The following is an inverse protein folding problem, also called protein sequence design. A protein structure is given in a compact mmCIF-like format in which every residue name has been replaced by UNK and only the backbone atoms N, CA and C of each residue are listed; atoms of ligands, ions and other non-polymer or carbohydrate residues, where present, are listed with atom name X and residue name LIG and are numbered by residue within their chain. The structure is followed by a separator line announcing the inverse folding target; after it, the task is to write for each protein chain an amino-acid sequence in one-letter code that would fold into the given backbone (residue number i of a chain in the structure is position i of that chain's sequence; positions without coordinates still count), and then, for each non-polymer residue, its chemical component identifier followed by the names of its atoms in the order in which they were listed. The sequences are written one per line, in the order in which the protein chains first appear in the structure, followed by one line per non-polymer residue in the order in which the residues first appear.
data_IF_762448330462
#
_entry.id   IF_762448330462
#
_cell.length_a   1.000
_cell.length_b   1.000
_cell.length_c   1.000
_cell.angle_alpha   90.00
_cell.angle_beta   90.00
_cell.angle_gamma   90.00
#
_symmetry.space_group_name_H-M   'P 1'
#
loop_
_entity.id
_entity.type
_entity.pdbx_description
1 polymer ?
#
# COMPACT_ATOMS: atom_id res chain seq x y z
N UNK A 1 -41.62 32.21 39.82
CA UNK A 1 -41.45 31.04 38.57
C UNK A 1 -39.60 30.86 38.58
N UNK A 2 -38.77 30.14 39.36
CA UNK A 2 -38.01 29.31 39.22
C UNK A 2 -36.93 29.41 38.57
N UNK A 3 -35.55 30.50 39.37
CA UNK A 3 -34.40 30.23 38.09
C UNK A 3 -33.16 29.29 37.73
N UNK A 4 -33.38 28.60 37.33
CA UNK A 4 -32.73 27.27 36.88
C UNK A 4 -31.31 27.74 36.03
N UNK A 5 -30.13 27.29 36.73
CA UNK A 5 -29.10 27.57 35.84
C UNK A 5 -28.81 26.46 35.52
N UNK A 6 -27.95 26.35 34.24
CA UNK A 6 -27.77 25.65 33.16
C UNK A 6 -26.05 25.00 33.56
N UNK A 7 -26.13 24.76 34.51
CA UNK A 7 -24.54 23.50 34.73
C UNK A 7 -24.47 22.97 33.49
N UNK A 8 -23.27 23.79 33.00
CA UNK A 8 -22.98 23.47 31.47
C UNK A 8 -21.43 22.03 31.90
N UNK A 9 -21.81 20.80 31.77
CA UNK A 9 -20.49 20.22 31.84
C UNK A 9 -19.29 19.86 30.98
N UNK A 10 -18.42 19.95 31.25
CA UNK A 10 -17.81 19.81 30.34
C UNK A 10 -17.10 18.59 30.77
N UNK A 11 -17.51 17.83 29.05
CA UNK A 11 -17.08 16.36 29.00
C UNK A 11 -15.93 16.59 28.68
N UNK A 12 -14.20 16.22 29.51
CA UNK A 12 -13.29 16.24 29.27
C UNK A 12 -13.05 14.70 28.33
N UNK A 13 -12.85 14.76 27.00
CA UNK A 13 -12.55 13.75 26.32
C UNK A 13 -10.98 13.30 26.71
N UNK A 14 -11.21 12.29 27.61
CA UNK A 14 -9.76 11.59 27.74
C UNK A 14 -9.41 11.10 26.74
N UNK A 15 -8.14 11.56 25.99
CA UNK A 15 -7.56 10.94 24.81
C UNK A 15 -6.82 9.76 25.26
N UNK A 16 -7.83 8.09 25.28
CA UNK A 16 -7.14 7.05 25.17
C UNK A 16 -5.62 6.62 24.53
N UNK A 17 -4.35 7.02 25.02
CA UNK A 17 -3.58 6.88 24.68
C UNK A 17 -3.24 5.48 24.49
N UNK A 18 -2.78 4.90 23.17
CA UNK A 18 -2.85 3.16 22.85
C UNK A 18 -1.67 2.53 23.89
N UNK A 19 -0.67 3.48 24.14
CA UNK A 19 -0.20 3.19 25.32
C UNK A 19 -0.39 2.98 26.51
N UNK A 20 -0.63 3.53 26.76
CA UNK A 20 -1.81 3.63 28.42
C UNK A 20 -2.67 2.20 28.57
N UNK A 21 -3.28 2.04 27.40
CA UNK A 21 -4.40 0.77 26.91
C UNK A 21 -3.36 -0.67 27.05
N UNK A 22 -2.02 -0.36 26.72
CA UNK A 22 -1.70 -1.69 26.60
C UNK A 22 -0.35 -1.91 27.20
N UNK A 23 -0.41 -1.10 28.20
CA UNK A 23 0.46 -1.15 29.61
C UNK A 23 -0.81 -1.46 30.64
N UNK A 24 -1.99 -1.31 30.86
CA UNK A 24 -2.57 -1.79 31.38
C UNK A 24 -2.84 -2.64 31.41
N UNK A 25 -3.22 -3.22 29.94
CA UNK A 25 -3.78 -4.48 29.65
C UNK A 25 -2.56 -5.82 30.03
N UNK A 26 -0.93 -5.04 29.87
CA UNK A 26 0.22 -5.87 30.48
C UNK A 26 -0.04 -6.16 32.12
N UNK A 27 -0.55 -5.27 32.27
CA UNK A 27 -0.36 -5.04 34.08
C UNK A 27 -1.92 -6.03 34.59
N UNK A 28 -2.48 -6.11 34.14
CA UNK A 28 -4.21 -6.96 34.28
C UNK A 28 -3.43 -8.59 33.92
N UNK A 29 -2.95 -8.79 32.49
CA UNK A 29 -2.83 -9.91 32.09
C UNK A 29 -1.47 -10.93 32.92
N UNK A 30 -0.41 -9.84 33.95
CA UNK A 30 0.75 -10.09 34.44
C UNK A 30 0.03 -9.94 36.24
N UNK A 31 -0.81 -9.57 36.59
CA UNK A 31 -1.70 -9.90 37.99
C UNK A 31 -2.35 -11.19 37.59
N UNK A 32 -3.17 -11.70 37.01
CA UNK A 32 -3.93 -12.98 36.35
C UNK A 32 -3.03 -13.97 36.28
N UNK A 33 -1.61 -13.92 36.07
CA UNK A 33 -0.75 -15.13 35.74
C UNK A 33 0.15 -15.14 37.13
N UNK A 34 -0.14 -14.84 37.68
CA UNK A 34 0.34 -15.14 39.18
C UNK A 34 -0.41 -16.26 40.45
N UNK A 35 -1.48 -16.47 39.69
CA UNK A 35 -2.91 -17.54 40.63
C UNK A 35 -3.42 -18.74 39.46
N UNK A 36 -2.98 -18.21 38.27
CA UNK A 36 -3.43 -19.54 37.35
C UNK A 36 -2.62 -20.48 37.26
N UNK A 37 -2.28 -21.88 37.07
CA UNK A 37 -0.89 -22.75 36.74
C UNK A 37 -0.48 -22.42 35.31
N UNK A 38 0.71 -22.45 34.97
CA UNK A 38 1.49 -22.11 34.11
C UNK A 38 0.76 -22.66 32.37
N UNK A 39 0.09 -23.77 32.56
CA UNK A 39 -0.41 -24.16 31.23
C UNK A 39 -1.86 -22.90 30.68
N UNK A 40 -2.69 -22.47 31.62
CA UNK A 40 -3.59 -21.52 31.67
C UNK A 40 -2.95 -20.15 31.04
N UNK A 41 -2.46 -19.70 31.88
CA UNK A 41 -1.64 -18.73 31.32
C UNK A 41 -0.72 -18.48 30.14
N UNK A 42 -0.09 -19.54 29.76
CA UNK A 42 0.46 -20.25 28.24
C UNK A 42 -0.79 -19.89 27.23
N UNK A 43 -1.65 -20.64 28.08
CA UNK A 43 -3.06 -21.26 26.63
C UNK A 43 -4.02 -19.19 26.82
N UNK A 44 -4.16 -18.44 27.53
CA UNK A 44 -4.35 -17.11 27.34
C UNK A 44 -3.00 -16.09 26.58
N UNK A 45 -2.35 -16.42 26.71
CA UNK A 45 -1.00 -15.67 25.91
C UNK A 45 -0.89 -16.20 24.66
N UNK A 46 -1.32 -17.33 23.90
CA UNK A 46 -1.37 -18.01 22.76
C UNK A 46 -2.79 -17.43 21.95
N UNK A 47 -3.73 -17.21 22.85
CA UNK A 47 -5.02 -17.01 22.12
C UNK A 47 -4.56 -15.64 22.35
N UNK A 48 -4.36 -14.37 22.76
CA UNK A 48 -4.62 -13.42 22.67
C UNK A 48 -3.22 -12.66 21.43
N UNK A 49 -2.00 -13.51 21.58
CA UNK A 49 -0.87 -13.39 20.17
C UNK A 49 -2.28 -13.80 18.48
N UNK A 50 -2.95 -14.90 18.72
CA UNK A 50 -3.90 -14.83 17.68
C UNK A 50 -4.93 -14.39 17.43
N UNK A 51 -5.43 -13.53 18.42
CA UNK A 51 -6.89 -12.36 18.22
C UNK A 51 -5.62 -11.47 17.16
N UNK A 52 -5.04 -10.48 18.16
CA UNK A 52 -3.98 -9.46 17.56
C UNK A 52 -3.51 -10.00 16.35
N UNK A 53 -2.65 -11.24 15.90
CA UNK A 53 -2.79 -11.32 14.69
C UNK A 53 -3.76 -11.26 13.96
N UNK A 54 -4.84 -12.05 14.13
CA UNK A 54 -6.33 -11.95 12.74
C UNK A 54 -6.58 -10.08 12.94
N UNK A 55 -6.54 -9.44 14.19
CA UNK A 55 -6.67 -8.05 14.09
C UNK A 55 -6.11 -7.60 12.89
N UNK A 56 -4.50 -7.61 13.42
CA UNK A 56 -3.53 -7.08 12.38
C UNK A 56 -3.67 -7.53 10.48
N UNK A 57 -4.26 -8.87 10.75
CA UNK A 57 -3.97 -8.99 9.18
C UNK A 57 -5.73 -8.39 8.84
N UNK A 58 -7.10 -8.49 9.69
CA UNK A 58 -7.80 -7.66 8.83
C UNK A 58 -7.55 -6.28 8.93
N UNK A 59 -6.68 -5.62 9.53
CA UNK A 59 -6.19 -4.08 9.32
C UNK A 59 -5.56 -3.83 8.02
N UNK A 60 -4.49 -5.07 7.80
CA UNK A 60 -3.60 -4.79 6.70
C UNK A 60 -4.47 -4.80 5.33
N UNK A 61 -5.30 -5.95 5.59
CA UNK A 61 -6.36 -6.27 4.54
C UNK A 61 -7.03 -5.00 4.20
N UNK A 62 -7.75 -4.49 5.11
CA UNK A 62 -8.61 -2.90 5.08
C UNK A 62 -7.80 -1.85 4.33
N UNK A 63 -6.38 -1.69 4.83
CA UNK A 63 -5.55 -0.68 4.31
C UNK A 63 -4.88 -0.69 2.98
N UNK A 64 -5.02 -2.21 2.19
CA UNK A 64 -3.95 -2.65 1.12
C UNK A 64 -5.25 -2.18 0.26
N UNK A 65 -6.51 -2.61 0.70
CA UNK A 65 -8.04 -2.30 -0.28
C UNK A 65 -7.78 -1.15 -0.16
N UNK A 66 -7.68 -0.03 0.55
CA UNK A 66 -7.92 1.73 0.30
C UNK A 66 -6.76 1.99 -0.59
N UNK A 67 -5.08 1.33 -0.73
CA UNK A 67 -4.46 1.72 -1.11
C UNK A 67 -4.59 1.14 -2.65
N UNK A 68 -4.47 0.24 -3.12
CA UNK A 68 -5.20 -0.30 -4.15
C UNK A 68 -6.19 0.95 -4.62
N UNK A 69 -7.21 1.31 -4.25
CA UNK A 69 -7.80 1.65 -4.67
C UNK A 69 -8.12 3.44 -4.89
N UNK A 70 -6.61 3.91 -4.12
CA UNK A 70 -6.32 5.31 -4.60
C UNK A 70 -5.13 4.85 -5.89
N UNK A 71 -4.67 4.14 -5.72
CA UNK A 71 -3.71 3.79 -6.94
C UNK A 71 -4.50 4.11 -8.34
N UNK A 72 -6.06 3.29 -8.41
CA UNK A 72 -7.02 3.19 -9.40
C UNK A 72 -7.40 4.79 -9.65
N UNK A 73 -7.74 5.68 -8.81
CA UNK A 73 -7.78 7.11 -8.26
C UNK A 73 -7.07 7.98 -9.17
N UNK A 74 -5.93 7.45 -8.94
CA UNK A 74 -4.39 8.13 -9.33
C UNK A 74 -4.15 7.77 -10.77
N UNK A 75 -4.44 7.13 -11.70
CA UNK A 75 -4.52 7.08 -12.46
C UNK A 75 -5.69 8.18 -13.91
N UNK A 76 -5.35 8.21 -14.88
CA UNK A 76 -6.25 8.99 -15.89
C UNK A 76 -7.32 7.84 -15.98
N UNK A 77 -8.40 8.61 -16.88
CA UNK A 77 -9.83 8.20 -17.12
C UNK A 77 -8.85 6.85 -17.80
N UNK A 78 -8.22 7.05 -19.76
CA UNK A 78 -8.26 6.30 -20.00
C UNK A 78 -6.93 5.49 -19.93
N UNK A 79 -5.66 5.58 -18.81
CA UNK A 79 -5.14 4.61 -18.15
C UNK A 79 -5.85 4.05 -17.39
N UNK A 80 -7.19 3.99 -16.63
CA UNK A 80 -8.33 3.29 -15.64
C UNK A 80 -9.02 2.30 -16.98
N UNK A 81 -9.30 3.08 -17.95
CA UNK A 81 -9.94 1.82 -19.36
C UNK A 81 -9.01 0.72 -19.99
N UNK A 82 -7.70 1.04 -19.78
CA UNK A 82 -7.02 0.47 -20.02
C UNK A 82 -5.87 -0.39 -19.27
N UNK A 83 -6.09 0.05 -18.24
CA UNK A 83 -6.03 -1.16 -17.24
C UNK A 83 -7.16 -2.05 -16.67
N UNK A 84 -8.68 -1.58 -16.83
CA UNK A 84 -9.41 -2.93 -16.96
C UNK A 84 -9.52 -3.59 -17.98
N UNK A 85 -9.33 -3.00 -19.66
CA UNK A 85 -8.73 -4.00 -20.39
C UNK A 85 -8.12 -5.23 -20.03
N UNK A 86 -6.78 -4.63 -19.53
CA UNK A 86 -5.44 -6.19 -18.81
C UNK A 86 -6.23 -7.16 -18.34
N UNK A 87 -7.21 -5.90 -16.77
CA UNK A 87 -7.43 -7.27 -16.14
C UNK A 87 -8.76 -8.33 -17.31
N UNK A 88 -9.29 -7.33 -17.91
CA UNK A 88 -10.22 -8.89 -18.53
C UNK A 88 -9.41 -10.21 -19.65
N UNK A 89 -8.12 -9.09 -19.90
CA UNK A 89 -7.38 -10.12 -20.70
C UNK A 89 -6.45 -10.75 -19.44
N UNK A 90 -6.25 -11.34 -18.32
CA UNK A 90 -5.81 -11.81 -17.51
C UNK A 90 -6.91 -12.55 -16.65
N UNK A 91 -8.09 -12.34 -16.73
CA UNK A 91 -9.20 -13.26 -16.10
C UNK A 91 -9.68 -14.15 -17.45
N UNK A 92 -8.95 -14.13 -18.64
CA UNK A 92 -9.25 -14.98 -20.20
C UNK A 92 -10.27 -14.64 -20.99
N UNK A 93 -10.66 -13.41 -20.93
CA UNK A 93 -11.25 -12.75 -21.71
C UNK A 93 -10.20 -12.50 -23.23
N UNK A 94 -11.56 -13.11 -24.32
CA UNK A 94 -10.79 -12.48 -26.11
C UNK A 94 -11.20 -11.56 -26.17
N UNK A 95 -10.63 -11.06 -27.57
CA UNK A 95 -11.32 -9.58 -28.66
C UNK A 95 -11.27 -8.42 -27.44
N UNK A 96 -10.13 -8.66 -26.77
CA UNK A 96 -10.17 -7.16 -25.97
C UNK A 96 -10.29 -5.84 -26.65
N UNK A 97 -10.58 -4.72 -26.25
CA UNK A 97 -10.67 -3.65 -27.49
C UNK A 97 -11.35 -2.36 -26.60
N UNK A 98 -10.10 -1.63 -26.40
CA UNK A 98 -10.77 -0.19 -25.92
C UNK A 98 -11.07 0.49 -26.83
N UNK A 99 -12.07 0.94 -26.75
CA UNK A 99 -12.87 2.42 -27.49
C UNK A 99 -12.38 3.56 -27.30
N UNK A 100 -11.20 4.44 -27.47
CA UNK A 100 -11.09 5.71 -27.06
C UNK A 100 -11.38 6.61 -27.86
N UNK A 101 -12.26 6.87 -27.98
CA UNK A 101 -12.97 8.12 -28.77
C UNK A 101 -13.96 9.15 -27.68
N UNK A 102 -13.87 10.29 -28.37
CA UNK A 102 -15.29 11.51 -27.95
C UNK A 102 -15.98 10.92 -28.93
N UNK A 103 -17.58 9.86 -28.84
CA UNK A 103 -17.98 9.63 -29.69
C UNK A 103 -19.00 8.56 -29.65
N UNK A 104 -17.86 7.47 -28.83
CA UNK A 104 -18.33 5.76 -28.52
C UNK A 104 -19.69 5.49 -27.77
N UNK A 105 -20.38 6.45 -27.66
CA UNK A 105 -21.70 6.42 -27.03
C UNK A 105 -21.90 5.56 -25.84
N UNK A 106 -20.56 5.45 -24.91
CA UNK A 106 -20.36 5.37 -23.87
C UNK A 106 -19.92 4.15 -23.60
N UNK A 107 -19.51 2.94 -24.54
CA UNK A 107 -18.62 1.89 -24.75
C UNK A 107 -17.30 2.14 -24.76
N UNK A 108 -16.95 2.02 -23.42
CA UNK A 108 -15.04 2.19 -23.27
C UNK A 108 -14.29 1.71 -23.70
N UNK A 109 -14.85 0.10 -23.45
CA UNK A 109 -13.95 -1.54 -23.62
C UNK A 109 -15.00 -2.71 -24.46
N UNK A 110 -14.67 -3.30 -25.33
CA UNK A 110 -15.94 -4.27 -26.17
C UNK A 110 -14.64 -5.60 -25.73
N UNK A 111 -14.74 -6.97 -25.22
CA UNK A 111 -14.58 -8.22 -25.04
C UNK A 111 -15.22 -8.93 -25.48
N UNK A 112 -14.89 -10.29 -25.58
CA UNK A 112 -15.88 -11.50 -25.81
C UNK A 112 -15.45 -12.60 -24.78
N UNK A 113 -15.89 -13.50 -23.82
CA UNK A 113 -16.17 -14.45 -23.08
C UNK A 113 -17.21 -15.35 -23.54
N UNK A 114 -17.05 -16.71 -23.07
CA UNK A 114 -17.56 -18.02 -23.35
C UNK A 114 -18.73 -18.26 -24.62
N UNK A 115 -18.11 -17.18 -25.28
CA UNK A 115 -19.23 -16.90 -27.08
C UNK A 115 -19.98 -16.04 -26.66
N UNK A 116 -20.05 -15.27 -25.94
CA UNK A 116 -20.95 -13.88 -26.17
C UNK A 116 -20.27 -12.62 -25.49
N UNK A 117 -20.54 -11.65 -26.32
CA UNK A 117 -20.12 -10.17 -26.79
C UNK A 117 -20.53 -9.68 -25.38
N UNK A 118 -19.33 -8.95 -25.06
CA UNK A 118 -20.15 -7.43 -24.08
C UNK A 118 -19.31 -6.49 -24.33
N UNK A 119 -20.05 -5.50 -24.18
CA UNK A 119 -19.88 -4.26 -23.98
C UNK A 119 -19.38 -3.60 -22.19
N UNK A 120 -18.05 -3.18 -21.76
CA UNK A 120 -17.68 -2.48 -21.20
C UNK A 120 -17.77 -0.91 -20.51
N UNK A 121 -18.41 -0.42 -19.75
CA UNK A 121 -18.11 1.29 -18.88
C UNK A 121 -17.49 0.87 -18.24
N UNK A 122 -16.64 2.36 -18.18
CA UNK A 122 -15.67 2.69 -16.88
C UNK A 122 -16.12 3.86 -16.38
N UNK A 123 -16.01 3.82 -14.89
CA UNK A 123 -16.79 4.71 -14.31
C UNK A 123 -15.34 5.15 -12.97
N UNK A 124 -14.22 6.06 -13.16
CA UNK A 124 -13.08 6.33 -12.16
C UNK A 124 -13.88 7.46 -11.33
N UNK A 125 -14.68 7.03 -10.34
CA UNK A 125 -15.27 7.94 -9.62
C UNK A 125 -15.18 7.81 -8.15
N UNK A 126 -15.36 8.57 -7.31
CA UNK A 126 -14.72 8.62 -5.77
C UNK A 126 -16.33 8.59 -4.83
N UNK A 127 -17.31 9.22 -5.85
CA UNK A 127 -18.68 9.41 -5.23
C UNK A 127 -19.35 8.13 -6.02
N UNK A 128 -20.68 7.93 -5.38
CA UNK A 128 -21.39 6.48 -5.71
C UNK A 128 -21.86 6.87 -6.69
N UNK A 129 -22.14 6.06 -8.07
CA UNK A 129 -22.87 5.85 -9.50
C UNK A 129 -23.87 5.62 -9.63
N UNK A 130 -24.41 6.88 -9.97
CA UNK A 130 -25.89 7.09 -10.08
C UNK A 130 -26.81 6.33 -11.21
N UNK A 131 -28.27 6.23 -11.73
CA UNK A 131 -28.76 4.86 -11.91
C UNK A 131 -28.66 5.47 -13.39
N UNK A 132 -28.43 6.66 -14.33
CA UNK A 132 -28.08 6.94 -15.22
C UNK A 132 -27.21 6.25 -16.23
N UNK A 133 -26.03 5.91 -15.79
CA UNK A 133 -25.46 5.26 -16.51
C UNK A 133 -25.47 4.08 -16.66
N UNK A 134 -26.74 3.17 -15.83
CA UNK A 134 -26.95 1.96 -16.13
C UNK A 134 -27.75 1.84 -17.22
N UNK A 135 -28.94 2.94 -17.35
CA UNK A 135 -30.01 3.07 -18.00
C UNK A 135 -29.26 3.41 -19.68
N UNK A 136 -28.09 4.16 -19.67
CA UNK A 136 -27.56 4.41 -21.05
C UNK A 136 -26.78 3.11 -21.67
N UNK A 137 -26.16 2.64 -20.44
CA UNK A 137 -25.41 1.15 -20.73
C UNK A 137 -26.75 0.09 -21.33
N UNK A 138 -27.72 0.26 -21.13
CA UNK A 138 -28.53 -0.56 -21.73
C UNK A 138 -29.13 -0.43 -22.85
N UNK A 139 -28.88 0.91 -22.93
CA UNK A 139 -29.12 1.64 -24.48
C UNK A 139 -28.42 1.18 -25.42
N UNK A 140 -27.21 1.45 -25.08
CA UNK A 140 -25.75 1.43 -25.62
C UNK A 140 -25.77 -0.25 -26.04
N UNK A 141 -26.14 -1.44 -25.08
CA UNK A 141 -26.17 -3.17 -25.74
C UNK A 141 -26.84 -3.16 -26.56
N UNK A 142 -28.52 -2.67 -26.88
CA UNK A 142 -29.30 -2.86 -27.92
C UNK A 142 -28.87 -1.73 -29.42
N UNK A 143 -27.71 -0.61 -29.33
CA UNK A 143 -27.10 -0.25 -30.15
C UNK A 143 -26.33 -0.88 -30.73
N UNK A 144 -25.34 -1.77 -30.00
CA UNK A 144 -23.92 -2.48 -29.78
C UNK A 144 -24.03 -4.17 -30.64
N UNK A 145 -25.83 -4.31 -30.48
CA UNK A 145 -25.58 -5.71 -30.68
C UNK A 145 -25.25 -6.27 -29.48
N UNK A 146 -24.78 -6.12 -28.28
CA UNK A 146 -24.12 -7.23 -27.57
C UNK A 146 -24.97 -8.24 -26.54
N UNK A 147 -24.81 -9.07 -26.09
CA UNK A 147 -25.32 -10.44 -25.12
C UNK A 147 -25.44 -9.67 -24.36
N UNK A 148 -24.53 -8.97 -23.27
CA UNK A 148 -23.97 -8.50 -21.78
C UNK A 148 -23.81 -6.99 -21.57
N UNK A 149 -23.78 -6.71 -21.05
CA UNK A 149 -22.48 -5.33 -20.70
C UNK A 149 -22.09 -5.58 -19.12
N UNK A 150 -21.25 -4.67 -18.49
CA UNK A 150 -20.87 -4.41 -17.21
C UNK A 150 -20.24 -3.07 -17.45
N UNK A 151 -20.78 -2.62 -15.99
CA UNK A 151 -20.62 -1.23 -15.63
C UNK A 151 -19.59 -1.39 -14.68
N UNK A 152 -18.06 -0.99 -14.69
CA UNK A 152 -17.43 -0.88 -13.87
C UNK A 152 -16.56 0.85 -12.95
N UNK A 153 -17.03 0.36 -11.59
CA UNK A 153 -16.59 1.63 -10.68
C UNK A 153 -15.63 1.62 -10.19
N UNK A 154 -14.83 2.81 -9.68
CA UNK A 154 -14.11 2.57 -8.19
C UNK A 154 -14.89 3.06 -7.33
N UNK A 155 -16.04 3.00 -7.40
CA UNK A 155 -16.99 3.56 -6.37
C UNK A 155 -18.08 2.37 -6.21
N UNK A 156 -18.98 2.34 -4.99
CA UNK A 156 -20.22 1.99 -4.88
C UNK A 156 -21.41 2.25 -5.83
N UNK A 157 -22.21 1.23 -6.41
CA UNK A 157 -23.67 1.96 -6.82
C UNK A 157 -24.46 2.25 -5.63
N UNK A 158 -25.18 3.42 -6.78
CA UNK A 158 -26.35 3.77 -5.27
C UNK A 158 -27.45 2.65 -5.38
N UNK A 159 -28.16 2.88 -4.97
CA UNK A 159 -29.37 1.69 -4.11
C UNK A 159 -30.42 1.49 -5.29
N UNK A 160 -30.35 2.56 -6.38
CA UNK A 160 -31.33 3.08 -7.18
C UNK A 160 -30.83 2.23 -8.47
N UNK A 161 -29.22 2.36 -9.04
CA UNK A 161 -28.56 1.86 -9.71
C UNK A 161 -28.46 0.45 -9.61
N UNK A 162 -28.42 -0.10 -8.72
CA UNK A 162 -28.61 -1.74 -8.15
C UNK A 162 -30.12 -2.19 -8.00
N UNK A 163 -31.38 -1.24 -8.41
CA UNK A 163 -32.87 -1.54 -8.55
C UNK A 163 -32.19 -1.61 -10.22
N UNK A 164 -32.22 -0.65 -10.78
CA UNK A 164 -32.46 -0.73 -12.18
C UNK A 164 -31.58 -1.51 -13.30
N UNK A 165 -30.38 -2.51 -12.64
CA UNK A 165 -30.12 -3.10 -12.81
C UNK A 165 -30.25 -4.85 -12.88
N UNK A 166 -31.48 -4.70 -12.11
CA UNK A 166 -32.17 -6.22 -11.87
C UNK A 166 -33.03 -6.32 -12.63
N UNK A 167 -33.04 -7.95 -13.60
CA UNK A 167 -33.49 -8.06 -14.51
C UNK A 167 -33.14 -7.85 -16.23
N UNK A 168 -32.16 -6.59 -15.87
CA UNK A 168 -31.16 -6.33 -17.34
C UNK A 168 -30.32 -7.31 -17.89
N UNK A 169 -29.58 -6.85 -18.47
CA UNK A 169 -28.49 -7.86 -19.05
C UNK A 169 -26.98 -7.03 -18.47
N UNK A 170 -27.17 -6.24 -17.55
CA UNK A 170 -26.11 -5.42 -16.92
C UNK A 170 -25.54 -6.28 -15.72
N UNK A 171 -23.59 -6.32 -15.61
CA UNK A 171 -23.56 -6.47 -14.61
C UNK A 171 -23.03 -5.41 -13.74
N UNK A 172 -22.81 -5.35 -12.16
CA UNK A 172 -22.60 -3.73 -11.60
C UNK A 172 -20.86 -4.40 -10.76
N UNK A 173 -19.64 -3.58 -11.13
CA UNK A 173 -18.72 -3.66 -10.58
C UNK A 173 -17.71 -2.91 -9.98
N UNK A 174 -18.61 -3.03 -8.63
CA UNK A 174 -18.16 -1.72 -7.73
C UNK A 174 -16.52 -1.54 -7.21
N UNK A 175 -16.28 -1.33 -6.33
CA UNK A 175 -14.88 -1.05 -5.84
C UNK A 175 -14.50 -2.78 -4.85
N UNK A 176 -15.59 -3.21 -4.41
CA UNK A 176 -15.29 -4.31 -3.92
C UNK A 176 -15.14 -5.55 -5.12
N UNK A 177 -16.20 -5.57 -5.87
CA UNK A 177 -15.44 -6.65 -7.13
C UNK A 177 -14.50 -6.24 -7.72
N UNK A 178 -14.41 -5.07 -8.51
CA UNK A 178 -12.89 -4.60 -8.95
C UNK A 178 -11.77 -5.20 -8.73
N UNK A 179 -11.63 -5.28 -6.88
CA UNK A 179 -10.37 -5.34 -6.34
C UNK A 179 -10.56 -6.91 -6.29
N UNK A 180 -11.84 -7.73 -5.98
CA UNK A 180 -11.87 -9.46 -6.10
C UNK A 180 -11.39 -9.64 -7.71
N UNK A 181 -11.79 -9.39 -8.71
CA UNK A 181 -11.37 -9.43 -9.93
C UNK A 181 -9.69 -9.12 -9.98
N UNK A 182 -9.26 -8.51 -9.47
CA UNK A 182 -7.91 -7.99 -9.33
C UNK A 182 -7.15 -9.51 -8.50
N UNK A 183 -7.76 -9.62 -7.27
CA UNK A 183 -7.06 -10.57 -6.81
C UNK A 183 -7.24 -12.00 -7.04
N UNK A 184 -8.12 -12.24 -8.18
CA UNK A 184 -8.51 -13.24 -9.27
C UNK A 184 -7.32 -13.47 -10.27
N UNK A 185 -7.47 -12.54 -10.56
CA UNK A 185 -6.02 -12.15 -11.54
C UNK A 185 -4.94 -12.25 -11.65
N UNK A 186 -4.82 -11.77 -10.41
CA UNK A 186 -3.36 -12.09 -9.76
C UNK A 186 -2.76 -13.54 -9.41
N UNK A 187 -4.07 -13.82 -8.79
CA UNK A 187 -3.49 -15.42 -8.44
C UNK A 187 -3.84 -16.28 -10.12
N UNK A 188 -4.16 -15.95 -11.14
CA UNK A 188 -4.71 -16.94 -11.94
C UNK A 188 -2.68 -17.05 -12.94
N UNK A 189 -2.23 -15.64 -12.62
CA UNK A 189 -0.80 -15.38 -13.34
C UNK A 189 0.39 -15.86 -11.91
N UNK A 190 0.00 -15.49 -10.92
CA UNK A 190 0.49 -16.65 -10.43
C UNK A 190 0.79 -18.31 -10.02
N UNK A 191 -0.55 -18.58 -10.46
CA UNK A 191 -1.18 -20.24 -10.43
C UNK A 191 0.39 -20.17 -11.99
N UNK A 192 0.14 -19.83 -12.90
CA UNK A 192 0.99 -20.04 -14.09
C UNK A 192 2.24 -19.84 -13.97
N UNK A 193 2.86 -19.73 -12.88
CA UNK A 193 4.02 -19.01 -12.81
C UNK A 193 4.74 -20.49 -11.41
N UNK A 194 5.81 -21.52 -12.04
CA UNK A 194 5.85 -22.72 -11.30
C UNK A 194 6.76 -22.74 -10.08
N UNK A 195 6.51 -22.37 -8.98
CA UNK A 195 7.53 -22.09 -7.75
C UNK A 195 6.98 -21.11 -6.74
N UNK A 196 6.15 -21.18 -5.75
CA UNK A 196 6.50 -20.92 -3.85
C UNK A 196 5.21 -20.34 -3.64
N UNK A 197 3.71 -20.59 -4.12
CA UNK A 197 2.31 -20.34 -3.82
C UNK A 197 1.64 -21.36 -2.38
N UNK A 198 2.39 -22.59 -1.63
CA UNK A 198 1.99 -23.31 -1.22
C UNK A 198 1.91 -23.28 0.19
N UNK A 199 3.03 -22.61 0.60
CA UNK A 199 3.31 -22.22 2.57
C UNK A 199 2.54 -21.83 3.26
N UNK A 200 1.61 -20.99 2.86
CA UNK A 200 1.10 -20.30 3.79
C UNK A 200 -0.42 -21.34 4.23
N UNK A 201 -1.01 -22.11 3.28
CA UNK A 201 -2.13 -22.50 4.08
C UNK A 201 -1.84 -23.80 5.19
N UNK A 202 -0.69 -23.87 5.28
CA UNK A 202 -0.26 -25.25 6.30
C UNK A 202 0.10 -24.33 7.51
N UNK A 203 0.63 -23.01 7.77
CA UNK A 203 0.79 -22.14 8.60
C UNK A 203 -0.60 -22.21 9.33
N UNK A 204 -1.52 -21.69 8.89
CA UNK A 204 -3.30 -21.61 9.35
C UNK A 204 -3.32 -22.71 10.09
N UNK A 205 -3.25 -24.35 9.51
CA UNK A 205 -3.56 -25.16 10.07
C UNK A 205 -2.86 -25.67 11.41
N UNK A 206 -1.57 -25.19 11.05
CA UNK A 206 -0.50 -25.56 11.90
C UNK A 206 -1.46 -24.67 13.43
N UNK A 207 -1.21 -23.25 13.38
CA UNK A 207 -1.41 -22.41 14.58
C UNK A 207 -2.68 -22.71 15.14
N UNK A 208 -3.72 -23.13 14.14
CA UNK A 208 -5.18 -23.99 15.12
C UNK A 208 -5.17 -25.02 15.76
N UNK A 209 -4.28 -26.27 14.75
CA UNK A 209 -4.06 -27.34 15.46
C UNK A 209 -2.51 -27.40 16.82
N UNK A 210 -1.98 -26.08 17.04
CA UNK A 210 -1.25 -26.25 18.01
C UNK A 210 -2.16 -25.56 19.12
N UNK A 211 -3.29 -24.49 19.15
CA UNK A 211 -3.76 -24.16 19.90
C UNK A 211 -4.74 -25.14 20.82
N UNK A 212 -5.43 -26.22 20.15
CA UNK A 212 -6.44 -26.98 20.33
C UNK A 212 -5.43 -27.94 21.48
N UNK A 213 -4.20 -28.21 21.03
CA UNK A 213 -2.79 -29.56 21.87
C UNK A 213 -3.07 -28.60 22.99
N UNK A 214 -2.37 -27.20 22.86
CA UNK A 214 -2.27 -26.76 24.51
C UNK A 214 -3.00 -26.93 25.11
N UNK A 215 -4.77 -26.01 24.34
CA UNK A 215 -5.67 -26.02 25.30
C UNK A 215 -6.26 -27.48 26.01
N UNK A 216 -5.89 -28.71 25.39
CA UNK A 216 -6.39 -29.84 25.44
C UNK A 216 -4.98 -30.35 26.88
N UNK A 217 -3.70 -30.06 26.60
CA UNK A 217 -2.92 -29.69 27.75
C UNK A 217 -3.07 -29.47 28.69
N UNK A 218 -3.71 -28.40 28.88
CA UNK A 218 -4.12 -27.28 29.84
C UNK A 218 -4.81 -28.02 30.70
N UNK A 219 -5.88 -28.58 30.09
CA UNK A 219 -7.14 -29.44 30.98
C UNK A 219 -6.85 -30.49 31.62
N UNK A 220 -5.94 -31.33 30.88
CA UNK A 220 -4.91 -32.73 31.49
C UNK A 220 -4.23 -32.50 32.81
N UNK A 221 -3.89 -31.36 32.29
CA UNK A 221 -2.62 -31.60 33.53
C UNK A 221 -2.75 -30.19 34.38
N UNK A 222 -3.84 -29.21 34.06
CA UNK A 222 -3.87 -28.04 34.93
C UNK A 222 -5.23 -28.00 35.75
N UNK A 223 -6.12 -29.58 35.18
CA UNK A 223 -7.36 -29.24 36.03
C UNK A 223 -8.44 -28.14 35.23
N UNK A 224 -9.77 -28.38 35.95
CA UNK A 224 -11.13 -27.45 35.84
C UNK A 224 -10.10 -26.42 37.34
N UNK A 225 -10.02 -24.67 37.03
CA UNK A 225 -9.78 -24.12 38.65
C UNK A 225 -11.35 -23.37 38.77
N UNK A 226 -11.24 -24.35 39.63
CA UNK A 226 -12.34 -24.58 40.71
C UNK A 226 -12.23 -23.67 42.14
N UNK A 227 -12.27 -22.71 41.74
CA UNK A 227 -11.73 -21.67 43.52
C UNK A 227 -12.23 -21.75 44.57
N UNK A 228 -11.41 -22.95 45.18
CA UNK A 228 -11.65 -22.65 46.79
C UNK A 228 -10.90 -21.84 47.61
N UNK A 229 -11.87 -20.73 47.86
CA UNK A 229 -11.72 -19.60 48.49
C UNK A 229 -11.16 -19.47 49.82
N UNK A 230 -10.29 -19.37 50.47
CA UNK A 230 -10.28 -19.61 52.20
C UNK A 230 -8.93 -18.93 51.87
N UNK A 231 -9.33 -18.28 53.22
CA UNK A 231 -8.31 -17.01 53.33
C UNK A 231 -7.20 -16.79 54.42
N UNK A 232 -6.30 -15.99 54.37
CA UNK A 232 -5.04 -15.82 55.13
C UNK A 232 -4.62 -14.49 55.23
N UNK A 233 -4.98 -14.06 56.36
CA UNK A 233 -4.51 -12.74 56.94
C UNK A 233 -3.40 -12.23 57.51
N UNK A 234 -3.12 -11.27 57.60
CA UNK A 234 -1.73 -11.26 58.26
C UNK A 234 -0.32 -11.49 57.66
N UNK A 235 0.78 -11.11 57.86
CA UNK A 235 0.92 -10.32 58.90
C UNK A 235 1.73 -8.86 58.24
N UNK A 236 2.90 -7.81 59.29
CA UNK A 236 3.88 -7.23 59.32
C UNK A 236 3.46 -5.64 58.10
N UNK A 237 2.76 -5.10 58.53
CA UNK A 237 3.18 -3.33 58.80
C UNK A 237 3.78 -2.83 59.57
N UNK A 238 4.98 -2.33 59.08
CA UNK A 238 5.51 -1.12 59.79
C UNK A 238 6.81 -0.29 59.22
N UNK A 239 6.36 0.78 59.39
CA UNK A 239 7.87 2.00 59.14
C UNK A 239 8.00 1.97 57.40
N UNK A 240 8.45 3.14 56.75
CA UNK A 240 7.90 4.52 57.05
C UNK A 240 9.35 5.13 57.52
N UNK A 241 9.04 6.38 57.01
CA UNK A 241 9.87 7.88 57.46
C UNK A 241 11.63 8.37 56.70
N UNK A 242 11.49 9.19 55.39
CA UNK A 242 12.60 9.93 55.16
C UNK A 242 13.44 9.53 54.38
N UNK A 243 13.94 10.56 53.36
CA UNK A 243 15.43 10.82 52.58
C UNK A 243 16.39 11.68 53.45
N UNK A 244 17.59 11.58 53.38
CA UNK A 244 18.41 12.78 52.60
C UNK A 244 19.88 11.75 52.85
N UNK A 245 20.32 12.71 51.49
CA UNK A 245 21.72 13.07 51.23
C UNK A 245 22.36 14.26 52.05
N UNK A 246 23.79 14.12 52.73
CA UNK A 246 24.84 14.22 51.73
C UNK A 246 26.11 13.50 51.77
N UNK A 247 27.43 14.13 51.46
CA UNK A 247 28.55 13.47 51.06
C UNK A 247 29.49 13.59 52.45
N UNK A 248 30.51 12.66 52.33
CA UNK A 248 31.55 12.72 53.21
C UNK A 248 32.90 12.17 52.11
N UNK A 249 34.19 12.84 51.89
CA UNK A 249 35.33 12.45 51.03
C UNK A 249 36.51 12.34 52.49
N UNK A 250 37.83 12.22 51.82
CA UNK A 250 38.79 12.15 50.52
C UNK A 250 39.63 10.96 50.39
N UNK A 251 41.19 11.50 50.04
CA UNK A 251 41.92 11.03 49.76
C UNK A 251 42.52 9.99 48.72
N UNK A 252 43.84 10.12 47.86
CA UNK A 252 44.72 11.25 47.96
C UNK A 252 45.82 11.27 46.69
N UNK A 253 45.66 12.25 46.09
CA UNK A 253 47.40 12.19 45.11
C UNK A 253 47.61 11.93 43.55
N UNK A 254 48.57 12.22 43.28
CA UNK A 254 49.37 13.57 42.97
C UNK A 254 49.38 13.54 41.31
N UNK A 255 49.93 14.96 41.41
CA UNK A 255 50.26 16.20 40.25
C UNK A 255 50.76 15.38 38.96
N UNK A 256 50.46 15.93 37.84
CA UNK A 256 50.23 17.51 37.40
C UNK A 256 51.46 17.89 37.57
N UNK A 257 51.88 19.34 36.67
CA UNK A 257 51.27 20.01 35.61
C UNK A 257 51.08 19.52 34.01
N UNK A 258 51.19 20.15 32.83
CA UNK A 258 51.58 21.82 32.66
C UNK A 258 51.20 22.10 31.01
N UNK A 259 50.52 23.26 30.51
CA UNK A 259 50.28 24.62 31.02
C UNK A 259 50.31 25.46 29.77
N UNK A 260 49.18 26.39 29.60
CA UNK A 260 48.74 27.51 29.17
C UNK A 260 49.01 27.40 27.27
N UNK A 261 48.22 28.07 26.49
CA UNK A 261 46.93 29.30 26.46
C UNK A 261 47.29 29.67 25.30
N UNK A 262 46.12 29.74 24.63
CA UNK A 262 45.68 30.06 23.20
C UNK A 262 45.62 31.89 23.06
N UNK A 263 46.26 32.54 21.65
CA UNK A 263 45.44 33.89 21.07
C UNK A 263 46.07 34.39 19.89
N UNK A 264 45.71 35.01 19.21
CA UNK A 264 45.02 34.69 17.86
C UNK A 264 44.73 35.31 16.49
N UNK A 265 44.34 34.97 15.33
CA UNK A 265 44.23 35.90 14.06
C UNK A 265 45.40 35.59 13.14
N UNK A 266 45.25 35.97 11.81
CA UNK A 266 45.39 36.34 10.58
C UNK A 266 44.67 36.01 9.25
N UNK A 267 44.23 37.49 8.88
CA UNK A 267 43.03 37.42 7.97
C UNK A 267 44.36 37.54 6.76
N UNK A 268 44.18 36.45 5.30
CA UNK A 268 44.57 36.30 4.03
C UNK A 268 43.97 37.13 3.36
N UNK A 269 44.60 37.42 2.40
CA UNK A 269 43.83 38.40 1.34
C UNK A 269 44.10 37.78 0.16
N UNK A 270 42.93 38.32 -1.40
CA UNK A 270 42.87 37.33 -2.41
C UNK A 270 43.80 37.77 -2.71
N UNK A 271 44.76 37.04 -3.98
CA UNK A 271 45.41 36.76 -5.04
C UNK A 271 44.91 36.17 -6.20
N UNK A 272 44.68 36.57 -7.56
CA UNK A 272 44.68 36.47 -8.54
C UNK A 272 44.36 35.63 -9.84
N UNK A 273 43.60 35.03 -10.04
CA UNK A 273 43.09 33.78 -11.13
C UNK A 273 44.42 33.93 -12.20
N UNK A 274 44.58 32.90 -12.62
CA UNK A 274 45.16 32.41 -14.04
C UNK A 274 44.20 32.28 -15.15
N UNK A 275 44.73 32.87 -16.41
CA UNK A 275 44.02 32.30 -17.43
C UNK A 275 43.99 31.04 -18.39
N UNK A 276 42.69 31.14 -18.76
CA UNK A 276 42.62 29.37 -19.26
C UNK A 276 42.91 28.91 -19.96
N UNK A 277 43.97 27.40 -19.99
CA UNK A 277 44.41 27.16 -21.15
C UNK A 277 43.04 26.45 -21.73
N UNK A 278 43.43 26.47 -23.06
CA UNK A 278 42.47 25.79 -24.11
C UNK A 278 41.85 24.80 -23.96
N UNK A 279 40.85 24.29 -24.15
CA UNK A 279 40.40 23.13 -23.65
C UNK A 279 40.47 21.92 -24.80
N UNK A 280 40.53 21.13 -24.49
CA UNK A 280 41.01 19.80 -25.45
C UNK A 280 39.19 19.70 -25.80
N UNK A 281 39.21 19.29 -27.39
CA UNK A 281 38.54 19.23 -28.42
C UNK A 281 38.01 17.99 -28.03
N UNK A 282 35.87 17.40 -27.74
CA UNK A 282 35.51 16.51 -27.17
C UNK A 282 36.03 15.32 -28.61
N UNK A 283 36.48 14.20 -27.29
CA UNK A 283 36.52 13.00 -28.24
C UNK A 283 35.15 12.64 -27.90
N UNK A 284 34.23 12.23 -29.23
CA UNK A 284 32.92 11.52 -29.44
C UNK A 284 32.81 10.76 -28.50
N UNK A 285 31.65 10.84 -27.71
CA UNK A 285 31.33 9.67 -26.44
C UNK A 285 30.66 8.71 -27.32
N UNK A 286 31.37 7.28 -27.73
CA UNK A 286 30.45 6.31 -27.89
C UNK A 286 29.01 6.37 -27.33
N UNK A 287 27.98 6.80 -28.58
CA UNK A 287 26.05 6.66 -28.42
C UNK A 287 26.20 5.46 -27.18
N UNK A 288 25.58 5.35 -26.19
CA UNK A 288 24.98 4.04 -25.84
C UNK A 288 24.10 3.61 -26.45
N UNK A 289 24.02 2.71 -26.96
CA UNK A 289 22.81 1.33 -27.70
C UNK A 289 22.22 0.82 -26.43
N UNK A 290 20.67 1.83 -26.51
CA UNK A 290 20.25 1.55 -26.01
C UNK A 290 18.90 0.24 -26.36
N UNK A 291 18.32 -0.56 -25.54
CA UNK A 291 17.55 -1.57 -26.10
C UNK A 291 15.92 -0.29 -26.66
N UNK A 292 15.28 -0.82 -27.62
CA UNK A 292 13.78 -0.52 -27.66
C UNK A 292 12.26 -0.94 -27.09
N UNK A 293 11.57 -0.46 -27.16
CA UNK A 293 10.55 -1.01 -27.06
C UNK A 293 9.37 -0.46 -27.75
N UNK A 294 7.98 -0.76 -28.42
CA UNK A 294 7.10 0.00 -29.27
C UNK A 294 6.37 0.32 -28.02
N UNK A 295 5.53 1.63 -28.11
CA UNK A 295 4.48 1.54 -26.92
C UNK A 295 2.99 1.28 -27.71
N UNK A 296 2.45 0.43 -26.50
CA UNK A 296 1.00 -0.15 -27.00
C UNK A 296 0.14 0.67 -27.17
N UNK A 297 -0.20 1.45 -26.33
CA UNK A 297 -1.14 2.71 -26.25
C UNK A 297 -0.48 3.73 -25.86
N UNK A 298 -0.90 4.82 -26.01
CA UNK A 298 -0.93 6.33 -25.45
C UNK A 298 -0.52 6.35 -23.89
N UNK A 299 0.12 7.88 -23.80
CA UNK A 299 -0.08 7.62 -22.24
C UNK A 299 1.15 8.75 -21.76
N UNK A 300 0.99 9.54 -20.40
CA UNK A 300 2.15 10.06 -19.52
C UNK A 300 3.92 9.93 -19.64
N UNK A 301 4.49 10.62 -19.62
CA UNK A 301 5.97 10.72 -19.54
C UNK A 301 6.08 11.39 -18.40
N UNK A 302 6.46 11.40 -17.28
CA UNK A 302 7.03 11.56 -16.06
C UNK A 302 8.29 11.81 -15.09
N UNK A 303 8.51 13.09 -14.82
CA UNK A 303 9.42 13.34 -14.18
C UNK A 303 10.05 12.17 -13.08
N UNK A 304 9.28 11.65 -12.59
CA UNK A 304 9.38 10.57 -11.41
C UNK A 304 8.87 9.11 -11.67
N UNK A 305 9.12 8.35 -11.14
CA UNK A 305 8.55 6.81 -10.95
C UNK A 305 7.12 6.99 -10.23
N UNK A 306 5.98 7.67 -10.64
CA UNK A 306 5.15 7.74 -9.95
C UNK A 306 3.62 8.33 -10.93
N UNK A 307 2.04 7.91 -10.30
CA UNK A 307 1.45 8.64 -11.12
C UNK A 307 0.88 10.31 -10.54
N UNK A 308 1.82 10.89 -9.84
CA UNK A 308 1.46 12.10 -9.03
C UNK A 308 3.03 13.06 -9.63
N UNK A 309 3.80 12.27 -10.10
CA UNK A 309 4.92 13.05 -10.62
C UNK A 309 4.33 13.65 -11.71
N UNK A 310 5.16 14.73 -12.27
CA UNK A 310 5.15 16.22 -12.97
C UNK A 310 4.91 15.06 -14.41
N UNK A 311 3.90 15.80 -15.59
CA UNK A 311 4.11 15.57 -16.58
C UNK A 311 5.02 16.07 -17.05
N UNK A 312 5.79 14.94 -18.34
CA UNK A 312 6.63 16.31 -19.10
C UNK A 312 6.75 16.13 -20.22
N UNK A 313 6.08 15.20 -20.64
CA UNK A 313 5.54 14.79 -22.07
C UNK A 313 4.52 13.83 -22.33
N UNK A 314 3.65 13.74 -23.87
CA UNK A 314 3.47 12.60 -23.63
C UNK A 314 3.53 11.33 -24.71
N UNK A 315 3.29 10.04 -24.89
CA UNK A 315 3.95 9.00 -26.19
C UNK A 315 2.15 8.32 -26.23
N UNK A 316 2.64 8.62 -28.14
CA UNK A 316 1.53 7.57 -28.66
C UNK A 316 1.76 6.43 -29.22
N UNK A 317 0.33 6.05 -29.32
CA UNK A 317 0.69 4.34 -29.58
C UNK A 317 1.81 3.88 -30.42
N UNK A 318 2.43 3.23 -31.08
CA UNK A 318 3.11 2.69 -32.29
C UNK A 318 4.16 3.67 -32.12
N UNK A 319 4.05 4.56 -31.16
CA UNK A 319 5.70 5.23 -31.22
C UNK A 319 6.60 4.29 -30.72
N UNK A 320 8.41 3.93 -31.12
CA UNK A 320 9.16 3.91 -30.68
C UNK A 320 10.75 4.45 -29.43
N UNK A 321 10.59 3.89 -28.64
CA UNK A 321 11.22 4.53 -27.11
C UNK A 321 12.14 3.86 -26.58
N UNK A 322 13.54 4.77 -26.88
CA UNK A 322 14.49 4.14 -26.24
C UNK A 322 15.01 3.72 -24.35
N UNK A 323 14.97 2.55 -23.81
CA UNK A 323 14.77 2.22 -23.09
C UNK A 323 16.43 2.23 -21.89
N UNK A 324 16.06 3.32 -20.92
CA UNK A 324 17.26 3.37 -20.13
C UNK A 324 17.40 2.41 -18.74
N UNK A 325 16.13 1.85 -18.30
CA UNK A 325 16.15 1.18 -16.59
C UNK A 325 14.69 1.10 -16.46
N UNK A 326 15.14 0.31 -15.63
CA UNK A 326 13.48 0.30 -14.65
C UNK A 326 13.86 1.01 -13.29
N UNK A 327 12.41 1.15 -12.51
CA UNK A 327 12.23 1.17 -11.39
C UNK A 327 12.79 -0.13 -10.58
N UNK A 328 12.70 -0.10 -8.86
CA UNK A 328 13.32 -1.03 -8.23
C UNK A 328 11.65 -2.57 -7.98
N UNK A 329 10.38 -1.60 -8.21
CA UNK A 329 9.64 -2.64 -7.81
C UNK A 329 8.81 -3.18 -9.57
N UNK A 330 9.79 -2.64 -10.52
CA UNK A 330 9.38 -3.02 -12.44
C UNK A 330 8.49 -2.12 -12.82
N UNK A 331 7.43 -1.43 -11.73
CA UNK A 331 6.11 -0.72 -12.21
C UNK A 331 6.61 0.42 -13.24
N UNK A 332 7.66 0.95 -13.50
CA UNK A 332 7.97 2.45 -13.81
C UNK A 332 9.31 1.68 -14.81
N UNK A 333 9.67 2.21 -16.27
CA UNK A 333 10.59 1.93 -17.27
C UNK A 333 10.82 3.60 -16.84
N UNK A 334 12.18 3.89 -17.15
CA UNK A 334 13.04 5.04 -17.80
C UNK A 334 12.81 4.98 -19.12
N UNK A 335 12.85 6.10 -19.82
CA UNK A 335 12.24 5.65 -21.86
C UNK A 335 13.58 7.70 -21.80
N UNK A 336 13.76 7.36 -23.27
CA UNK A 336 13.68 8.44 -24.02
C UNK A 336 12.84 8.51 -25.38
N UNK A 337 12.24 9.18 -25.66
CA UNK A 337 11.40 9.36 -26.64
C UNK A 337 11.57 9.87 -27.67
N UNK A 338 10.88 9.61 -29.02
CA UNK A 338 11.37 9.89 -30.50
C UNK A 338 11.80 11.93 -30.35
N UNK A 339 11.18 12.93 -29.51
CA UNK A 339 10.99 13.80 -28.91
C UNK A 339 12.69 14.42 -28.36
N UNK A 340 13.10 13.26 -27.88
CA UNK A 340 14.75 13.05 -27.19
C UNK A 340 13.79 13.45 -25.58
N UNK A 341 12.90 13.79 -25.37
CA UNK A 341 12.16 14.01 -23.71
C UNK A 341 12.22 12.93 -22.88
N UNK A 342 13.51 12.55 -21.79
CA UNK A 342 13.81 11.62 -21.07
C UNK A 342 12.84 11.64 -19.65
N UNK A 343 12.22 10.76 -19.45
CA UNK A 343 11.59 10.41 -18.33
C UNK A 343 10.91 9.09 -17.99
N UNK A 344 9.84 8.75 -17.24
CA UNK A 344 9.33 8.04 -16.64
C UNK A 344 7.80 7.45 -17.35
N UNK A 345 7.48 5.84 -17.87
CA UNK A 345 6.20 5.59 -18.15
C UNK A 345 5.95 4.23 -17.04
N UNK A 346 4.93 4.04 -17.33
CA UNK A 346 4.02 2.93 -16.41
C UNK A 346 4.03 1.83 -17.89
N UNK A 347 4.86 0.54 -16.89
CA UNK A 347 5.00 -0.63 -17.17
C UNK A 347 4.52 -1.27 -18.76
N UNK A 348 2.92 -0.81 -18.11
CA UNK A 348 1.84 -1.50 -19.12
C UNK A 348 1.44 -0.85 -20.63
N UNK A 349 2.23 0.55 -20.81
CA UNK A 349 2.40 1.35 -22.01
C UNK A 349 2.86 0.35 -23.31
N UNK A 350 4.33 -0.28 -22.75
CA UNK A 350 5.39 -0.09 -23.80
C UNK A 350 5.21 -2.12 -23.61
N UNK A 351 5.12 -2.46 -25.21
CA UNK A 351 5.50 -3.58 -25.33
C UNK A 351 6.86 -4.31 -25.15
N UNK A 352 7.13 -4.93 -24.19
CA UNK A 352 8.71 -5.62 -23.75
C UNK A 352 8.90 -6.63 -23.75
N UNK A 353 9.75 -7.27 -24.10
CA UNK A 353 9.75 -9.13 -23.96
C UNK A 353 10.57 -8.73 -22.55
N UNK A 354 10.27 -10.10 -21.99
CA UNK A 354 10.69 -10.06 -20.58
C UNK A 354 12.08 -10.05 -20.34
N UNK A 355 12.85 -10.83 -21.20
CA UNK A 355 14.36 -11.09 -21.13
C UNK A 355 14.57 -9.90 -21.15
N UNK A 356 14.45 -8.54 -21.97
CA UNK A 356 14.85 -7.01 -22.11
C UNK A 356 14.40 -6.59 -21.26
N UNK A 357 13.19 -6.58 -20.81
CA UNK A 357 12.65 -6.21 -19.42
C UNK A 357 14.03 -6.61 -17.78
N UNK A 358 14.13 -8.18 -17.77
CA UNK A 358 15.14 -8.30 -16.90
C UNK A 358 16.49 -7.68 -17.27
N UNK A 359 17.12 -7.78 -17.86
CA UNK A 359 18.31 -7.25 -18.14
C UNK A 359 18.37 -5.30 -18.10
N UNK A 360 17.11 -5.01 -17.85
CA UNK A 360 17.15 -3.36 -17.48
C UNK A 360 17.78 -3.00 -16.40
N UNK A 361 18.08 -2.12 -16.04
CA UNK A 361 19.38 -1.62 -15.02
C UNK A 361 18.13 -1.20 -14.14
N UNK A 362 18.13 -1.27 -12.56
CA UNK A 362 17.47 -0.72 -11.34
C UNK A 362 17.42 0.60 -11.38
N UNK A 363 16.83 2.15 -11.94
CA UNK A 363 17.30 3.04 -11.63
C UNK A 363 16.62 3.62 -10.74
N UNK A 364 17.46 4.25 -9.44
CA UNK A 364 16.66 5.08 -8.06
C UNK A 364 16.34 6.21 -8.92
N UNK A 365 14.66 6.64 -8.55
CA UNK A 365 15.19 8.27 -9.48
C UNK A 365 15.72 8.92 -8.35
N UNK A 366 16.36 10.09 -8.72
CA UNK A 366 17.35 11.16 -7.98
C UNK A 366 15.99 11.96 -7.06
N UNK A 367 16.05 12.40 -5.90
CA UNK A 367 15.69 13.29 -5.58
C UNK A 367 15.65 14.43 -5.66
N UNK A 368 15.22 15.43 -6.78
CA UNK A 368 15.44 16.36 -6.80
C UNK A 368 15.40 17.20 -5.79
N UNK A 369 16.41 18.29 -5.01
CA UNK A 369 16.67 18.42 -3.82
C UNK A 369 15.71 19.46 -3.61
N UNK A 370 14.94 19.87 -2.42
CA UNK A 370 14.91 21.12 -1.81
C UNK A 370 15.39 22.30 -2.51
N UNK A 371 15.78 22.68 -3.66
CA UNK A 371 15.49 24.02 -3.81
C UNK A 371 15.34 25.36 -3.04
N UNK A 372 16.38 26.25 -2.79
CA UNK A 372 15.92 27.15 -1.50
C UNK A 372 15.17 27.79 -2.39
#
# INVERSE_FOLDING_TARGET
MTRRSSARSRAVSEEFDPISGLLAIGVILGSLSLSLPFLWTLTVMVAGMTIVFFINRWLREQRLQRLRRQQLLDLSPSEFEQRVALLLEDLGWKQVTVRGGSGDRGVDITAERDGLRFIIQCKRYTKPVGPNYVRDLVGALQIQQADRAILVATSAFTRQSQLEARGQRVELWDDRILLQRIDEAERLRAAQQPRRSQESTLLYAGALGLNLVLAGFALLFGGLPISHAEAQIEQASFLGVTANAPASNPIVAEAAPATATPRPTATPRPTRTPQPAATPQPTPTPTPIYPTATVFNGGNVRAEPTLKGTVLDQIHAYETVFLLGRSADGVWIRIINPRQQEGWVHRTLLTLDPAIEAALPVITPERQGAGR
#
